data_IF_255642258209
#
_entry.id   IF_255642258209
#
_cell.length_a   1.000
_cell.length_b   1.000
_cell.length_c   1.000
_cell.angle_alpha   90.00
_cell.angle_beta   90.00
_cell.angle_gamma   90.00
#
_symmetry.space_group_name_H-M   'P 1'
#
loop_
_entity.id
_entity.type
_entity.pdbx_description
1 polymer ?
#
# COMPACT_ATOMS: atom_id res chain seq x y z
N UNK A 1 -17.43 -18.77 16.63
CA UNK A 1 -16.56 -18.07 15.98
C UNK A 1 -16.14 -18.47 14.84
N UNK A 2 -16.45 -17.46 13.92
CA UNK A 2 -16.47 -18.08 12.37
C UNK A 2 -14.82 -18.64 11.75
N UNK A 3 -14.99 -19.47 11.01
CA UNK A 3 -14.27 -20.15 10.20
C UNK A 3 -12.67 -19.20 9.87
N UNK A 4 -13.24 -18.33 9.26
CA UNK A 4 -12.20 -16.81 8.63
C UNK A 4 -11.75 -16.49 10.15
N UNK A 5 -12.21 -16.12 11.01
CA UNK A 5 -11.42 -15.20 12.03
C UNK A 5 -10.73 -16.31 12.86
N UNK A 6 -11.15 -17.67 12.81
CA UNK A 6 -9.45 -18.49 13.59
C UNK A 6 -8.55 -18.98 12.73
N UNK A 7 -8.36 -18.80 11.52
CA UNK A 7 -7.40 -18.51 10.21
C UNK A 7 -6.94 -17.11 10.30
N UNK A 8 -7.59 -16.29 10.78
CA UNK A 8 -6.95 -14.96 10.92
C UNK A 8 -5.83 -14.98 12.19
N UNK A 9 -6.96 -15.66 13.30
CA UNK A 9 -5.75 -15.56 14.64
C UNK A 9 -4.62 -16.20 14.31
N UNK A 10 -4.29 -17.24 13.63
CA UNK A 10 -3.18 -17.98 13.46
C UNK A 10 -2.35 -17.47 12.44
N UNK A 11 -2.97 -16.28 11.67
CA UNK A 11 -2.23 -15.93 10.59
C UNK A 11 -1.09 -14.67 11.53
N UNK A 12 -2.28 -13.83 12.68
CA UNK A 12 -1.87 -12.81 13.49
C UNK A 12 -0.24 -13.50 14.46
N UNK A 13 -0.78 -14.63 14.54
CA UNK A 13 0.11 -15.36 15.68
C UNK A 13 1.47 -15.59 15.37
N UNK A 14 1.72 -15.86 13.62
CA UNK A 14 3.13 -16.07 13.14
C UNK A 14 3.78 -14.49 12.58
N UNK A 15 2.51 -14.43 12.44
CA UNK A 15 3.28 -12.20 11.61
C UNK A 15 4.02 -11.81 12.90
N UNK A 16 3.55 -12.24 14.14
CA UNK A 16 4.35 -12.01 15.04
C UNK A 16 6.08 -11.48 15.10
N UNK A 17 6.25 -12.91 14.60
CA UNK A 17 7.83 -13.14 14.26
C UNK A 17 8.73 -12.50 13.27
N UNK A 18 7.52 -11.43 12.28
CA UNK A 18 8.35 -10.79 11.01
C UNK A 18 7.63 -9.63 11.23
N UNK A 19 6.92 -9.13 11.83
CA UNK A 19 5.90 -7.94 11.47
C UNK A 19 7.08 -6.95 12.02
N UNK A 20 7.31 -5.70 11.52
CA UNK A 20 7.73 -4.41 11.87
C UNK A 20 6.57 -4.06 12.70
N UNK A 21 7.22 -3.01 13.94
CA UNK A 21 5.80 -2.51 14.56
C UNK A 21 4.87 -1.39 13.94
N UNK A 22 3.97 -0.53 13.58
CA UNK A 22 3.46 0.32 13.61
C UNK A 22 3.55 1.32 14.16
N UNK A 23 4.47 3.24 13.71
CA UNK A 23 3.95 3.88 14.98
C UNK A 23 2.93 4.37 15.51
N UNK A 24 1.73 3.96 14.83
CA UNK A 24 0.79 4.16 15.30
C UNK A 24 -0.80 2.85 16.06
N UNK A 25 -0.67 1.78 15.75
CA UNK A 25 -0.94 0.60 15.93
C UNK A 25 0.05 -0.31 16.84
N UNK A 26 1.26 -0.16 16.45
CA UNK A 26 1.89 -1.20 17.16
C UNK A 26 1.90 -2.43 16.23
N UNK A 27 1.90 -3.74 16.69
CA UNK A 27 1.37 -5.10 16.36
C UNK A 27 0.17 -5.42 16.16
N UNK A 28 -0.98 -4.75 16.85
CA UNK A 28 -2.53 -4.35 16.24
C UNK A 28 -3.29 -5.19 14.86
N UNK A 29 -2.65 -6.37 14.26
CA UNK A 29 -2.69 -7.05 13.29
C UNK A 29 -4.59 -6.60 12.29
N UNK A 30 -5.39 -6.17 13.42
CA UNK A 30 -6.73 -5.99 13.15
C UNK A 30 -6.65 -4.75 12.60
N UNK A 31 -6.04 -3.45 12.88
CA UNK A 31 -6.33 -2.11 12.82
C UNK A 31 -5.32 -2.48 11.50
N UNK A 32 -3.73 -2.73 11.48
CA UNK A 32 -2.75 -2.67 10.45
C UNK A 32 -2.44 -3.74 9.70
N UNK A 33 -2.22 -3.64 8.33
CA UNK A 33 -1.12 -4.66 7.72
C UNK A 33 -0.16 -4.09 7.73
N UNK A 34 1.03 -5.17 8.20
CA UNK A 34 2.43 -4.18 9.14
C UNK A 34 3.27 -4.54 7.77
N UNK A 35 4.33 -3.90 7.80
CA UNK A 35 5.66 -3.83 6.99
C UNK A 35 6.14 -5.19 7.83
N UNK A 36 6.99 -6.27 6.95
CA UNK A 36 7.61 -7.16 7.50
C UNK A 36 9.17 -7.17 7.01
N UNK A 37 9.62 -8.48 8.00
CA UNK A 37 11.37 -8.80 6.98
C UNK A 37 11.10 -9.19 5.66
N UNK A 38 12.12 -8.75 5.04
CA UNK A 38 12.28 -9.15 3.70
C UNK A 38 10.89 -8.43 2.72
N UNK A 39 10.51 -7.51 2.88
CA UNK A 39 8.94 -6.71 1.78
C UNK A 39 10.21 -5.97 1.16
N UNK A 40 11.10 -5.71 1.31
CA UNK A 40 11.55 -4.88 0.20
C UNK A 40 12.57 -6.03 -0.62
N UNK A 41 12.87 -7.42 -0.65
CA UNK A 41 12.87 -8.53 -1.63
C UNK A 41 11.38 -8.50 -2.22
N UNK A 42 10.39 -8.44 -1.66
CA UNK A 42 8.74 -8.09 -2.44
C UNK A 42 8.95 -7.30 -3.58
N UNK A 43 9.56 -6.25 -2.95
CA UNK A 43 9.31 -4.85 -3.53
C UNK A 43 10.36 -4.97 -4.94
N UNK A 44 11.40 -5.86 -4.56
CA UNK A 44 12.31 -5.80 -5.97
C UNK A 44 11.96 -6.67 -6.87
N UNK A 45 10.79 -8.09 -6.28
CA UNK A 45 10.41 -8.68 -7.65
C UNK A 45 8.89 -7.78 -7.88
N UNK A 46 8.42 -6.93 -7.63
CA UNK A 46 7.53 -6.34 -8.23
C UNK A 46 7.90 -4.66 -9.27
N UNK A 47 9.04 -4.34 -8.79
CA UNK A 47 9.39 -3.16 -9.70
C UNK A 47 10.07 -3.69 -11.12
N UNK A 48 10.31 -4.69 -11.35
CA UNK A 48 10.90 -5.61 -12.38
C UNK A 48 9.54 -6.30 -12.87
N UNK A 49 8.97 -6.14 -12.88
CA UNK A 49 7.64 -6.98 -13.22
C UNK A 49 7.36 -5.89 -14.34
N UNK A 50 6.82 -6.51 -15.43
CA UNK A 50 6.31 -6.26 -16.67
C UNK A 50 5.04 -5.60 -16.59
N UNK A 51 4.27 -6.42 -16.19
CA UNK A 51 2.87 -4.98 -15.84
C UNK A 51 2.89 -3.76 -14.78
N UNK A 52 3.89 -3.83 -13.84
CA UNK A 52 4.53 -2.36 -13.20
C UNK A 52 5.35 -1.60 -14.22
N UNK A 53 5.82 -2.19 -15.05
CA UNK A 53 7.27 -1.50 -16.08
C UNK A 53 6.16 -0.81 -16.60
N UNK A 54 5.03 -1.33 -17.62
CA UNK A 54 4.40 -0.82 -18.24
C UNK A 54 3.12 0.08 -18.25
N UNK A 55 3.14 0.35 -16.54
CA UNK A 55 2.12 0.81 -16.19
C UNK A 55 2.48 2.37 -15.83
N UNK A 56 1.55 3.08 -16.46
CA UNK A 56 0.78 4.29 -16.55
C UNK A 56 0.48 5.27 -15.50
N UNK A 57 -0.35 4.33 -14.72
CA UNK A 57 -1.51 5.27 -13.61
C UNK A 57 -1.70 3.87 -12.81
N UNK A 58 -1.47 3.76 -11.55
CA UNK A 58 -1.54 2.67 -10.32
C UNK A 58 -2.29 3.22 -9.44
N UNK A 59 -3.15 2.45 -8.77
CA UNK A 59 -3.64 2.09 -7.66
C UNK A 59 -2.75 1.72 -6.13
N UNK A 60 -2.29 2.21 -4.98
CA UNK A 60 -1.55 1.95 -4.06
C UNK A 60 -1.99 1.45 -3.03
N UNK A 61 -1.91 1.11 -2.23
CA UNK A 61 -3.30 0.87 -0.68
C UNK A 61 -1.89 1.24 0.14
N UNK A 62 -2.66 2.52 1.21
CA UNK A 62 -1.64 2.74 2.17
C UNK A 62 -0.89 2.29 3.65
N UNK A 63 -0.83 0.89 2.90
CA UNK A 63 0.02 -0.30 4.17
C UNK A 63 1.27 -0.04 4.29
N UNK A 64 1.60 -0.39 5.41
CA UNK A 64 3.33 -0.10 5.57
C UNK A 64 4.01 -0.76 4.94
N UNK A 65 3.74 -2.68 4.27
CA UNK A 65 4.64 -2.70 3.81
C UNK A 65 5.09 -2.40 2.36
N UNK A 66 4.05 -1.38 1.71
CA UNK A 66 4.19 -0.79 0.28
C UNK A 66 4.74 0.61 0.51
N UNK A 67 5.81 1.43 1.41
CA UNK A 67 6.09 2.70 1.67
C UNK A 67 7.23 2.31 0.73
N UNK A 68 7.95 1.38 0.99
CA UNK A 68 9.01 1.51 -0.27
C UNK A 68 8.96 1.02 -1.58
N UNK A 69 7.45 0.73 -2.46
CA UNK A 69 7.13 0.51 -3.62
C UNK A 69 7.11 2.37 -3.90
N UNK A 70 6.09 2.94 -2.95
CA UNK A 70 5.73 4.35 -2.75
C UNK A 70 6.54 5.30 -3.35
N UNK A 71 7.70 5.02 -2.58
CA UNK A 71 9.15 5.73 -2.74
C UNK A 71 9.49 5.81 -4.31
N UNK A 72 9.49 4.18 -4.49
CA UNK A 72 10.23 4.10 -5.82
C UNK A 72 9.39 4.48 -7.12
N UNK A 73 8.36 4.65 -6.81
CA UNK A 73 7.51 5.06 -7.83
C UNK A 73 7.36 6.51 -7.87
N UNK A 74 7.51 7.50 -7.00
CA UNK A 74 7.94 8.99 -6.88
C UNK A 74 9.53 9.17 -7.61
N UNK A 75 9.97 8.56 -7.15
CA UNK A 75 11.37 8.61 -7.40
C UNK A 75 11.87 8.13 -9.20
N UNK A 76 10.90 7.51 -9.75
CA UNK A 76 10.44 6.95 -11.31
C UNK A 76 9.90 7.94 -11.81
N UNK A 77 8.93 8.87 -11.45
CA UNK A 77 7.95 9.89 -11.76
C UNK A 77 6.55 9.22 -12.12
N UNK A 78 6.30 7.70 -11.74
CA UNK A 78 5.14 7.49 -12.05
C UNK A 78 4.08 7.93 -11.07
N UNK A 79 2.92 8.53 -11.09
CA UNK A 79 1.90 8.84 -10.58
C UNK A 79 0.76 7.75 -10.04
N UNK A 80 0.36 8.12 -8.98
CA UNK A 80 -0.05 6.97 -7.85
C UNK A 80 -1.98 7.89 -7.33
N UNK A 81 -3.12 6.92 -7.51
CA UNK A 81 -3.62 7.08 -6.00
C UNK A 81 -3.50 5.94 -5.29
N UNK A 82 -4.31 6.54 -3.68
CA UNK A 82 -4.04 5.97 -2.68
C UNK A 82 -5.51 6.34 -1.69
N UNK A 83 -6.06 5.32 -1.46
CA UNK A 83 -6.79 5.75 -0.65
C UNK A 83 -6.37 6.33 0.80
N UNK A 84 -7.14 7.01 1.35
CA UNK A 84 -6.99 7.51 2.70
C UNK A 84 -7.08 6.12 3.84
N UNK A 85 -6.62 6.34 5.01
CA UNK A 85 -6.48 5.33 5.70
C UNK A 85 -8.24 4.93 5.88
N UNK A 86 -8.48 3.59 6.09
CA UNK A 86 -10.35 3.02 5.93
C UNK A 86 -10.98 3.99 5.46
N UNK A 87 -10.12 4.56 3.98
CA UNK A 87 -10.96 5.45 3.10
C UNK A 87 -12.02 6.73 3.70
N UNK A 88 -11.93 6.91 5.22
CA UNK A 88 -12.73 7.68 5.43
C UNK A 88 -13.02 9.20 5.07
N UNK A 89 -11.52 9.58 4.59
CA UNK A 89 -11.12 11.09 3.77
C UNK A 89 -10.72 10.70 2.22
N UNK A 90 -11.32 9.38 1.62
CA UNK A 90 -11.79 9.28 -0.02
C UNK A 90 -10.17 9.11 -0.58
N UNK A 91 -9.67 9.53 -1.38
CA UNK A 91 -8.84 9.41 -1.84
C UNK A 91 -7.89 10.58 -2.41
N UNK A 92 -6.45 10.36 -2.34
CA UNK A 92 -5.74 11.17 -2.67
C UNK A 92 -4.66 10.80 -4.41
N UNK A 93 -4.56 11.93 -4.94
CA UNK A 93 -3.14 11.83 -5.89
C UNK A 93 -2.66 12.19 -5.74
N UNK A 94 -1.11 11.52 -6.48
CA UNK A 94 0.39 11.86 -5.83
C UNK A 94 0.83 12.08 -7.55
N UNK A 95 1.13 12.94 -7.48
CA UNK A 95 2.39 13.40 -8.50
C UNK A 95 3.57 13.53 -8.26
N UNK A 96 4.54 12.96 -9.40
CA UNK A 96 5.93 12.80 -8.73
C UNK A 96 6.42 14.24 -8.87
N UNK A 97 6.24 15.19 -9.87
CA UNK A 97 6.64 16.15 -10.33
C UNK A 97 6.51 17.05 -9.17
N UNK A 98 5.48 16.97 -8.28
CA UNK A 98 5.46 17.99 -7.41
C UNK A 98 5.84 17.79 -5.73
N UNK A 99 6.64 16.27 -5.83
CA UNK A 99 7.81 16.08 -4.86
C UNK A 99 8.97 16.69 -4.79
N UNK A 100 9.46 17.42 -3.35
CA UNK A 100 10.90 17.85 -3.69
C UNK A 100 11.44 17.07 -3.89
N UNK A 101 12.93 17.04 -4.38
CA UNK A 101 14.08 16.24 -4.53
C UNK A 101 14.66 16.15 -3.04
N UNK A 102 14.64 14.33 -2.72
CA UNK A 102 15.14 14.22 -1.64
C UNK A 102 14.04 14.00 -0.31
N UNK A 103 12.68 14.29 -1.06
CA UNK A 103 11.51 14.01 -0.09
C UNK A 103 10.30 13.07 -0.40
N UNK A 104 11.06 11.31 -1.36
CA UNK A 104 10.38 10.35 -1.62
C UNK A 104 10.01 10.07 -0.74
N UNK A 105 10.50 9.29 0.20
CA UNK A 105 10.29 8.66 1.50
C UNK A 105 9.61 9.38 2.38
N UNK A 106 9.16 10.43 2.42
CA UNK A 106 8.55 10.93 3.42
C UNK A 106 6.68 11.21 2.50
N UNK A 107 7.07 11.53 1.30
CA UNK A 107 5.94 11.65 0.67
C UNK A 107 5.17 10.12 0.50
N UNK A 108 6.14 9.33 0.71
CA UNK A 108 6.05 7.67 0.61
C UNK A 108 4.99 7.21 1.80
N UNK A 109 5.00 8.06 3.09
CA UNK A 109 4.41 7.50 3.77
C UNK A 109 2.94 8.08 4.05
N UNK A 110 2.02 7.94 5.03
CA UNK A 110 0.48 8.48 4.79
C UNK A 110 0.64 10.05 4.79
N UNK A 111 1.29 10.29 5.94
CA UNK A 111 1.30 12.03 6.37
C UNK A 111 1.90 12.41 5.30
N UNK A 112 3.16 12.33 4.63
CA UNK A 112 3.75 12.74 3.75
C UNK A 112 2.77 13.12 2.43
N UNK A 113 1.79 11.43 1.89
CA UNK A 113 1.19 11.19 1.17
C UNK A 113 -0.08 12.50 1.29
N UNK A 114 -0.48 12.35 2.60
CA UNK A 114 -1.63 13.63 2.51
C UNK A 114 -0.65 14.65 2.82
N UNK A 115 -0.24 15.39 2.50
CA UNK A 115 0.75 16.59 2.63
C UNK A 115 0.99 17.03 1.11
N UNK A 116 1.70 16.24 -0.12
CA UNK A 116 2.26 16.82 -1.14
C UNK A 116 1.12 15.91 -2.14
N UNK A 117 0.23 14.91 -1.61
CA UNK A 117 -1.30 14.64 -2.59
C UNK A 117 -2.33 15.62 -2.51
N UNK A 118 -3.05 15.16 -3.73
CA UNK A 118 -4.36 16.03 -4.02
C UNK A 118 -5.21 15.39 -3.83
N UNK A 119 -6.47 15.64 -2.96
CA UNK A 119 -8.27 15.08 -2.53
C UNK A 119 -8.66 14.95 -4.33
N UNK A 120 -9.11 13.30 -4.06
CA UNK A 120 -9.22 13.13 -6.18
C UNK A 120 -10.88 12.46 -5.79
N UNK A 121 -11.69 12.76 -6.90
CA UNK A 121 -12.68 11.99 -6.82
C UNK A 121 -12.93 10.55 -7.65
N UNK A 122 -13.67 9.63 -7.55
CA UNK A 122 -13.92 9.03 -8.28
C UNK A 122 -13.77 9.13 -9.97
N UNK A 123 -14.70 10.31 -9.94
CA UNK A 123 -14.80 10.80 -11.23
C UNK A 123 -13.77 11.42 -12.21
N UNK A 124 -12.94 11.75 -11.00
CA UNK A 124 -11.51 12.07 -11.08
C UNK A 124 -10.89 11.56 -11.87
N UNK A 125 -10.72 10.25 -11.19
CA UNK A 125 -9.77 9.20 -11.18
C UNK A 125 -10.40 8.81 -12.99
N UNK A 126 -11.39 8.48 -12.91
CA UNK A 126 -12.28 8.14 -14.62
C UNK A 126 -11.63 9.46 -15.45
N UNK A 127 -11.47 10.15 -15.35
CA UNK A 127 -11.02 11.37 -16.20
C UNK A 127 -9.70 11.08 -16.66
N UNK A 128 -9.03 11.10 -15.24
CA UNK A 128 -7.47 10.56 -15.86
C UNK A 128 -6.92 9.85 -16.53
N UNK A 129 -7.88 8.58 -16.55
CA UNK A 129 -7.53 7.33 -17.81
C UNK A 129 -7.88 5.93 -16.68
N UNK A 130 -7.49 5.04 -17.06
CA UNK A 130 -7.69 3.87 -16.73
C UNK A 130 -6.49 3.48 -15.79
N UNK A 131 -7.16 2.88 -14.15
CA UNK A 131 -5.87 2.66 -13.63
C UNK A 131 -5.54 1.23 -13.70
N UNK A 132 -4.16 0.84 -14.78
CA UNK A 132 -4.10 -0.27 -15.12
C UNK A 132 -2.83 -0.92 -13.71
N UNK A 133 -2.40 -0.87 -13.25
CA UNK A 133 -2.05 -1.24 -12.02
C UNK A 133 -2.57 -1.41 -10.70
N UNK A 134 -2.99 -2.76 -9.86
CA UNK A 134 -3.16 -2.06 -8.76
C UNK A 134 -2.32 -2.88 -7.57
N UNK A 135 -2.09 -2.48 -6.46
CA UNK A 135 -0.73 -3.29 -5.23
C UNK A 135 -1.79 -2.67 -4.46
N UNK A 136 -1.75 -3.70 -3.60
CA UNK A 136 -2.28 -3.79 -2.06
C UNK A 136 -1.87 -4.68 -0.60
N UNK A 137 -1.86 -4.51 -0.06
CA UNK A 137 -0.95 -4.83 1.40
C UNK A 137 -2.30 -6.12 1.56
N UNK A 138 -1.10 -7.06 2.31
CA UNK A 138 -2.19 -8.45 3.11
C UNK A 138 -1.55 -9.27 4.07
N UNK A 139 -2.22 -9.71 5.08
CA UNK A 139 -1.88 -10.24 6.07
C UNK A 139 -1.56 -11.58 5.72
N UNK A 140 -2.03 -12.40 4.92
CA UNK A 140 -1.83 -13.75 3.90
C UNK A 140 -2.20 -13.66 3.00
N UNK A 141 -1.68 -14.16 2.04
CA UNK A 141 -2.39 -15.17 0.73
C UNK A 141 -2.39 -16.54 1.15
N UNK A 142 -3.07 -17.35 0.58
CA UNK A 142 -3.09 -18.83 0.24
C UNK A 142 -2.55 -19.01 -1.11
N UNK A 143 -2.02 -20.36 -1.26
CA UNK A 143 -1.36 -20.73 -2.57
C UNK A 143 -2.37 -20.57 -3.85
N UNK A 144 -4.07 -20.62 -3.25
CA UNK A 144 -4.97 -20.20 -4.46
C UNK A 144 -5.64 -19.46 -4.30
N UNK A 145 -4.56 -18.53 -3.98
CA UNK A 145 -5.15 -16.90 -4.13
C UNK A 145 -6.19 -16.08 -3.45
N UNK A 146 -6.19 -17.08 -2.44
CA UNK A 146 -7.29 -16.18 -0.86
C UNK A 146 -6.49 -15.10 -0.66
N UNK A 147 -7.08 -13.88 -0.75
CA UNK A 147 -6.49 -12.96 0.19
C UNK A 147 -6.92 -12.58 1.64
N UNK A 148 -5.99 -12.29 2.64
CA UNK A 148 -6.18 -12.37 4.07
C UNK A 148 -6.03 -10.35 4.38
N UNK A 149 -6.83 -10.09 4.46
CA UNK A 149 -6.70 -8.98 5.59
C UNK A 149 -6.98 -8.51 6.95
N UNK A 150 -7.42 -7.29 7.39
CA UNK A 150 -7.96 -6.87 8.57
C UNK A 150 -9.08 -7.42 9.18
N UNK A 151 -9.89 -7.67 8.56
CA UNK A 151 -11.11 -8.66 8.85
C UNK A 151 -12.29 -7.83 8.89
N UNK A 152 -12.09 -6.51 8.71
CA UNK A 152 -13.13 -5.90 8.17
C UNK A 152 -14.70 -6.07 7.29
#
# INVERSE_FOLDING_TARGET
MSTSKKIREKIWTKLHDVARPDTRFHLNFAEVIPDFEGSEAAIDRVVVDSAYEESGFAFITPDNCLVDLRRRMIEAGKPMVMSTYGIYRGFLYLDPATVPKGAALYASWLDGMEHFGVPITLEEIAQKGRLDYLVTGASAVSVNGVRFGKGH
#
